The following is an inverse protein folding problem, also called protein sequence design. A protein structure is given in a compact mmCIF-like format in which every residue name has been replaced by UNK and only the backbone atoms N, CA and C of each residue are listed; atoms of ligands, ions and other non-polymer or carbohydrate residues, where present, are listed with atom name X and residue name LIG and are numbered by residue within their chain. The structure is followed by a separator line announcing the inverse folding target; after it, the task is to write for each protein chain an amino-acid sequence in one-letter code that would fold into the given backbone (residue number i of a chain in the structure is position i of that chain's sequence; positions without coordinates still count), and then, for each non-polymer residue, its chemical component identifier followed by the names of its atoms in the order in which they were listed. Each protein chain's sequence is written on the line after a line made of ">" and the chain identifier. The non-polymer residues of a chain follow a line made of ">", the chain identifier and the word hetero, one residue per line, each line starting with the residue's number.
data_IF_826867010757
#
_entry.id   IF_826867010757
#
_cell.length_a   1.000
_cell.length_b   1.000
_cell.length_c   1.000
_cell.angle_alpha   90.00
_cell.angle_beta   90.00
_cell.angle_gamma   90.00
#
_symmetry.space_group_name_H-M   'P 1'
#
loop_
_entity.id
_entity.type
_entity.pdbx_description
1 polymer ?
#
# COMPACT_ATOMS: atom_id res chain seq x y z
N UNK A 1 0.36 -2.33 -52.95
CA UNK A 1 -0.37 -1.65 -51.99
C UNK A 1 -1.02 -2.73 -50.69
N UNK A 2 -1.19 -3.72 -51.38
CA UNK A 2 -1.94 -4.85 -50.11
C UNK A 2 -0.77 -5.40 -49.63
N UNK A 3 0.17 -5.77 -50.39
CA UNK A 3 1.26 -6.39 -49.30
C UNK A 3 1.89 -5.79 -48.44
N UNK A 4 1.95 -4.21 -48.75
CA UNK A 4 2.38 -3.27 -47.36
C UNK A 4 1.62 -3.19 -46.38
N UNK A 5 0.44 -3.43 -46.56
CA UNK A 5 -0.40 -3.75 -45.48
C UNK A 5 -0.76 -4.53 -44.81
N UNK A 6 -0.40 -5.63 -45.75
CA UNK A 6 -0.18 -7.13 -44.67
C UNK A 6 0.94 -7.11 -43.76
N UNK A 7 2.29 -6.58 -44.48
CA UNK A 7 3.47 -6.68 -43.50
C UNK A 7 2.81 -5.45 -42.40
N UNK A 8 2.28 -4.75 -42.54
CA UNK A 8 1.74 -4.17 -41.18
C UNK A 8 0.78 -4.68 -39.76
N UNK A 9 0.19 -5.55 -41.11
CA UNK A 9 -0.73 -6.40 -40.05
C UNK A 9 -0.57 -7.46 -39.46
N UNK A 10 0.69 -7.73 -39.65
CA UNK A 10 1.86 -8.70 -39.34
C UNK A 10 2.97 -8.55 -38.38
N UNK A 11 3.20 -7.32 -38.08
CA UNK A 11 4.34 -6.96 -37.17
C UNK A 11 3.20 -6.16 -35.90
N UNK A 12 2.18 -6.17 -35.70
CA UNK A 12 1.03 -6.20 -34.95
C UNK A 12 0.64 -7.48 -34.40
N UNK A 13 1.75 -8.93 -34.81
CA UNK A 13 1.29 -10.20 -34.05
C UNK A 13 1.20 -10.19 -32.61
N UNK A 14 0.09 -9.79 -32.00
CA UNK A 14 0.08 -10.16 -30.31
C UNK A 14 1.36 -10.66 -29.65
N UNK A 15 2.12 -9.93 -29.53
CA UNK A 15 3.52 -10.51 -28.69
C UNK A 15 3.15 -11.26 -27.71
N UNK A 16 2.93 -12.98 -27.67
CA UNK A 16 2.14 -13.98 -26.63
C UNK A 16 2.96 -13.40 -25.73
N UNK A 17 2.06 -12.85 -24.71
CA UNK A 17 2.82 -12.66 -23.31
C UNK A 17 3.64 -13.87 -22.79
N UNK A 18 4.99 -14.02 -22.59
CA UNK A 18 5.42 -14.99 -21.74
C UNK A 18 4.99 -15.49 -20.35
N UNK A 19 5.27 -16.76 -20.11
CA UNK A 19 5.10 -17.36 -19.00
C UNK A 19 5.26 -16.28 -17.86
N UNK A 20 6.57 -16.06 -17.77
CA UNK A 20 7.12 -14.96 -16.88
C UNK A 20 6.62 -13.70 -16.92
N UNK A 21 6.10 -13.09 -17.79
CA UNK A 21 5.53 -11.71 -17.82
C UNK A 21 4.12 -12.34 -17.65
N UNK A 22 3.52 -13.32 -17.83
CA UNK A 22 2.02 -13.22 -17.17
C UNK A 22 2.08 -13.70 -15.35
N UNK A 23 3.35 -14.34 -14.90
CA UNK A 23 3.37 -14.49 -13.59
C UNK A 23 4.00 -12.79 -12.74
N UNK A 24 4.15 -11.78 -13.74
CA UNK A 24 4.66 -10.78 -12.92
C UNK A 24 3.25 -10.07 -12.77
N UNK A 25 2.61 -10.11 -14.55
CA UNK A 25 1.36 -9.65 -14.57
C UNK A 25 0.66 -9.36 -12.81
N UNK A 26 0.24 -10.82 -13.36
CA UNK A 26 -0.35 -11.52 -11.96
C UNK A 26 -0.06 -11.41 -10.71
N UNK A 27 1.48 -11.50 -10.14
CA UNK A 27 2.03 -10.95 -9.17
C UNK A 27 1.08 -9.32 -8.75
N UNK A 28 2.12 -8.44 -9.51
CA UNK A 28 1.98 -7.02 -9.41
C UNK A 28 0.15 -6.47 -9.21
N UNK A 29 -1.11 -7.78 -10.13
CA UNK A 29 -2.47 -7.37 -9.17
C UNK A 29 -2.41 -7.85 -8.14
N UNK A 30 -1.95 -8.72 -7.51
CA UNK A 30 -2.32 -9.12 -6.22
C UNK A 30 -1.91 -8.17 -5.28
N UNK A 31 -0.66 -7.29 -5.79
CA UNK A 31 -0.37 -6.69 -4.42
C UNK A 31 -1.46 -5.27 -4.47
N UNK A 32 -1.82 -4.96 -5.74
CA UNK A 32 -2.65 -4.00 -5.70
C UNK A 32 -3.84 -4.48 -5.28
N UNK A 33 -4.38 -6.01 -4.86
CA UNK A 33 -5.89 -6.67 -4.34
C UNK A 33 -5.34 -6.24 -2.42
N UNK A 34 -4.36 -6.76 -2.34
CA UNK A 34 -3.95 -6.39 -0.70
C UNK A 34 -3.99 -5.30 -0.13
N UNK A 35 -3.29 -4.07 -0.97
CA UNK A 35 -3.59 -3.17 -0.62
C UNK A 35 -4.10 -2.66 -0.21
N UNK A 36 -5.35 -2.72 -1.05
CA UNK A 36 -7.09 -2.41 -1.03
C UNK A 36 -7.27 -3.04 0.26
N UNK A 37 -7.41 -4.21 0.54
CA UNK A 37 -7.93 -5.53 1.65
C UNK A 37 -7.56 -4.66 2.83
N UNK A 38 -5.98 -4.20 3.15
CA UNK A 38 -5.98 -3.79 4.08
C UNK A 38 -6.30 -2.02 4.68
N UNK A 39 -6.12 -1.30 3.44
CA UNK A 39 -6.94 -0.05 3.57
C UNK A 39 -8.49 0.11 3.96
N UNK A 40 -9.47 -0.97 3.43
CA UNK A 40 -10.78 -1.41 4.02
C UNK A 40 -11.09 -1.59 5.38
N UNK A 41 -9.66 -2.40 5.82
CA UNK A 41 -9.52 -3.44 6.96
C UNK A 41 -9.15 -1.89 8.19
N UNK A 42 -8.04 -1.34 7.63
CA UNK A 42 -7.92 -0.18 8.71
C UNK A 42 -9.12 0.66 8.52
N UNK A 43 -10.09 0.96 7.44
CA UNK A 43 -11.60 1.90 7.41
C UNK A 43 -12.22 1.02 8.64
N UNK A 44 -12.22 0.01 8.25
CA UNK A 44 -13.46 -0.94 9.29
C UNK A 44 -12.84 -0.96 10.71
N UNK A 45 -11.85 -1.17 11.00
CA UNK A 45 -11.33 -1.26 12.35
C UNK A 45 -11.21 0.20 13.27
N UNK A 46 -11.11 1.04 12.30
CA UNK A 46 -10.99 2.50 12.62
C UNK A 46 -11.72 3.31 14.28
N UNK A 47 -12.69 2.62 14.53
CA UNK A 47 -13.57 2.43 15.70
C UNK A 47 -12.80 1.85 16.88
N UNK A 48 -12.19 1.08 16.63
CA UNK A 48 -11.13 0.13 17.93
C UNK A 48 -9.89 1.28 17.81
N UNK A 49 -9.32 1.47 16.87
CA UNK A 49 -8.25 2.24 16.97
C UNK A 49 -8.32 3.36 17.70
N UNK A 50 -9.42 4.14 17.70
CA UNK A 50 -9.87 5.06 18.02
C UNK A 50 -10.05 4.85 19.67
N UNK A 51 -10.54 4.17 19.89
CA UNK A 51 -10.38 3.65 21.26
C UNK A 51 -9.23 2.79 21.96
N UNK A 52 -8.48 2.08 20.94
CA UNK A 52 -6.91 1.78 21.78
C UNK A 52 -5.71 2.90 21.94
N UNK A 53 -5.80 3.45 21.00
CA UNK A 53 -4.70 4.08 20.36
C UNK A 53 -4.72 6.01 20.87
N UNK A 54 -5.95 6.35 20.40
CA UNK A 54 -6.44 7.64 20.98
C UNK A 54 -6.71 8.03 22.90
N UNK A 55 -6.30 9.25 23.13
CA UNK A 55 -7.00 9.56 24.41
C UNK A 55 -8.42 9.64 24.88
N UNK A 56 -8.60 9.02 25.84
CA UNK A 56 -10.07 9.03 26.40
C UNK A 56 -10.61 10.67 26.57
N UNK A 57 -12.07 10.69 26.36
CA UNK A 57 -12.44 11.86 27.09
C UNK A 57 -13.04 12.24 25.59
N UNK A 58 -13.15 12.34 24.48
CA UNK A 58 -14.04 12.36 23.42
C UNK A 58 -13.86 11.87 21.99
N UNK A 59 -15.03 10.76 22.36
CA UNK A 59 -15.01 9.77 20.85
C UNK A 59 -14.99 10.44 19.52
N UNK A 60 -15.77 11.52 19.60
CA UNK A 60 -15.78 12.09 18.03
C UNK A 60 -14.24 12.52 17.84
N UNK A 61 -13.46 12.99 18.64
CA UNK A 61 -12.08 13.35 18.13
C UNK A 61 -11.38 12.30 18.44
N UNK A 62 -11.37 11.27 19.07
CA UNK A 62 -10.43 10.07 18.75
C UNK A 62 -11.10 9.58 17.51
N UNK A 63 -11.99 9.57 16.83
CA UNK A 63 -12.43 8.40 15.96
C UNK A 63 -12.14 9.26 14.56
N UNK A 64 -11.88 10.58 14.37
CA UNK A 64 -11.75 12.00 13.49
C UNK A 64 -10.06 11.75 13.72
N UNK A 65 -9.07 11.47 14.70
CA UNK A 65 -8.07 11.17 14.88
C UNK A 65 -7.47 9.68 14.00
N UNK A 66 -7.99 8.63 14.13
CA UNK A 66 -8.20 7.39 13.49
C UNK A 66 -8.51 7.43 11.85
N UNK A 67 -9.58 8.41 11.84
CA UNK A 67 -9.89 8.60 10.08
C UNK A 67 -8.18 9.49 9.76
N UNK A 68 -8.16 10.81 10.57
CA UNK A 68 -7.33 11.71 9.75
C UNK A 68 -5.61 10.80 9.79
N UNK A 69 -5.55 9.71 10.52
CA UNK A 69 -4.33 9.00 10.47
C UNK A 69 -4.40 8.26 9.06
N UNK A 70 -5.36 7.35 8.85
CA UNK A 70 -5.60 6.94 7.36
C UNK A 70 -5.34 7.46 6.47
N UNK A 71 -5.90 8.88 6.40
CA UNK A 71 -6.05 10.40 5.24
C UNK A 71 -4.46 10.14 5.43
N UNK A 72 -3.74 10.07 6.17
CA UNK A 72 -2.51 10.88 6.16
C UNK A 72 -1.47 9.65 5.34
N UNK A 73 -1.74 8.59 5.43
CA UNK A 73 -1.19 7.68 4.90
C UNK A 73 -1.43 7.73 3.30
N UNK A 74 -2.79 7.57 2.79
CA UNK A 74 -2.88 8.28 1.30
C UNK A 74 -2.13 9.21 1.16
N UNK A 75 -1.61 10.75 2.04
CA UNK A 75 -1.28 11.62 1.14
C UNK A 75 0.54 11.01 1.36
N UNK A 76 1.26 10.09 1.69
CA UNK A 76 2.35 9.91 1.29
C UNK A 76 2.50 9.22 0.22
N UNK A 77 1.80 8.46 -0.82
CA UNK A 77 1.41 7.40 -1.65
C UNK A 77 1.88 8.09 -2.90
N UNK A 78 1.77 9.22 -3.39
CA UNK A 78 2.31 10.16 -4.45
C UNK A 78 3.86 9.79 -3.91
N UNK A 79 4.90 10.23 -2.98
CA UNK A 79 5.96 10.11 -2.36
C UNK A 79 6.60 8.58 -2.83
N UNK A 80 5.92 7.95 -2.33
CA UNK A 80 6.22 6.49 -2.28
C UNK A 80 6.01 6.20 -3.73
N UNK A 81 4.94 6.41 -4.87
CA UNK A 81 5.29 6.17 -6.73
C UNK A 81 6.51 6.93 -7.09
N UNK A 82 6.81 7.63 -6.75
CA UNK A 82 8.18 8.29 -7.32
C UNK A 82 9.18 7.78 -7.09
N UNK A 83 9.46 7.41 -5.73
CA UNK A 83 10.64 6.90 -5.29
C UNK A 83 10.28 5.16 -5.83
N UNK A 84 9.66 4.15 -5.54
CA UNK A 84 9.19 2.60 -5.53
C UNK A 84 9.04 2.69 -6.83
N UNK A 85 8.58 3.47 -7.78
CA UNK A 85 8.23 3.57 -8.74
C UNK A 85 9.88 3.70 -10.07
N UNK A 86 10.61 4.72 -10.00
CA UNK A 86 12.09 4.89 -10.01
C UNK A 86 12.92 3.41 -9.58
N UNK A 87 12.59 2.85 -8.83
CA UNK A 87 13.26 1.93 -8.38
C UNK A 87 12.84 0.59 -9.04
N UNK A 88 11.46 0.62 -9.53
CA UNK A 88 11.34 -0.44 -10.33
C UNK A 88 11.30 -0.73 -11.22
N UNK A 89 11.78 0.67 -12.02
CA UNK A 89 12.47 0.68 -13.38
C UNK A 89 13.96 0.61 -13.37
N UNK A 90 14.69 0.59 -12.51
CA UNK A 90 16.05 0.48 -12.41
C UNK A 90 16.54 -0.91 -11.80
N UNK A 91 15.90 -1.33 -10.78
CA UNK A 91 16.03 -2.61 -10.58
C UNK A 91 15.53 -3.87 -10.65
N UNK A 92 14.04 -3.31 -11.28
CA UNK A 92 13.22 -4.50 -11.88
C UNK A 92 11.96 -4.54 -10.50
N UNK A 93 10.58 -4.44 -11.88
CA UNK A 93 9.28 -4.61 -11.34
C UNK A 93 9.08 -5.83 -9.75
N UNK A 94 9.22 -6.93 -10.67
CA UNK A 94 8.97 -7.98 -9.56
C UNK A 94 10.10 -7.70 -8.41
N UNK A 95 11.20 -7.46 -8.55
CA UNK A 95 12.14 -7.36 -6.91
C UNK A 95 11.35 -5.71 -6.13
N UNK A 96 11.09 -4.79 -7.23
CA UNK A 96 10.00 -3.62 -5.90
C UNK A 96 9.21 -4.17 -5.53
N UNK A 97 7.76 -5.11 -6.06
CA UNK A 97 6.66 -5.58 -6.09
C UNK A 97 7.22 -6.09 -4.45
N UNK A 98 8.31 -7.06 -4.51
CA UNK A 98 8.18 -8.32 -3.02
C UNK A 98 8.56 -6.93 -2.09
N UNK A 99 9.66 -6.25 -2.39
CA UNK A 99 9.80 -4.68 -1.45
C UNK A 99 8.74 -4.22 -0.69
N UNK A 100 7.55 -3.50 -1.61
CA UNK A 100 6.43 -2.81 -1.16
C UNK A 100 6.44 -3.82 -0.27
N UNK A 101 5.47 -4.84 -0.72
CA UNK A 101 4.41 -5.90 0.14
C UNK A 101 5.40 -6.48 1.44
N UNK A 102 6.40 -6.36 1.48
CA UNK A 102 7.27 -6.81 3.21
C UNK A 102 7.03 -5.51 3.82
N UNK A 103 7.37 -4.20 3.54
CA UNK A 103 7.13 -3.16 3.69
C UNK A 103 5.52 -3.09 4.27
N UNK A 104 4.89 -2.85 3.26
CA UNK A 104 3.70 -2.97 3.57
C UNK A 104 2.58 -4.26 4.74
N UNK A 105 3.33 -5.19 4.93
CA UNK A 105 2.40 -6.42 5.58
C UNK A 105 3.45 -6.37 6.90
N UNK A 106 4.78 -5.98 6.63
CA UNK A 106 5.53 -5.37 7.93
C UNK A 106 5.29 -4.44 9.22
N UNK A 107 4.53 -3.10 7.84
CA UNK A 107 4.25 -2.38 9.11
C UNK A 107 2.54 -2.36 9.82
N UNK A 108 2.19 -3.20 8.91
CA UNK A 108 0.79 -3.85 9.22
C UNK A 108 0.68 -4.86 10.78
N UNK A 109 2.16 -5.79 10.59
CA UNK A 109 1.84 -6.52 11.81
C UNK A 109 2.71 -6.23 12.65
N UNK A 110 3.44 -4.74 12.79
CA UNK A 110 3.79 -4.40 13.96
C UNK A 110 2.49 -3.26 14.86
N UNK A 111 1.76 -2.86 13.56
CA UNK A 111 0.68 -1.99 14.52
C UNK A 111 -0.38 -3.13 15.71
N UNK A 112 -0.27 -4.40 15.06
CA UNK A 112 -0.77 -5.66 15.73
C UNK A 112 -0.11 -5.57 16.95
N UNK A 113 1.37 -5.42 17.08
CA UNK A 113 1.78 -5.60 17.99
C UNK A 113 2.08 -4.11 18.95
N UNK A 114 1.70 -3.04 18.53
CA UNK A 114 1.92 -1.91 19.35
C UNK A 114 1.01 -1.81 20.71
N UNK A 115 2.13 -1.52 21.68
CA UNK A 115 0.87 -1.13 22.97
C UNK A 115 0.12 -0.21 23.13
N UNK A 116 -1.09 -0.08 23.60
CA UNK A 116 -2.18 0.70 23.93
C UNK A 116 -2.09 2.36 24.53
N UNK A 117 -2.75 3.80 24.42
CA UNK A 117 -2.44 5.03 24.66
C UNK A 117 -2.43 4.50 26.34
N UNK A 118 -3.04 3.57 27.04
CA UNK A 118 -3.38 3.04 28.63
C UNK A 118 -1.99 2.72 29.13
N UNK A 119 -0.87 2.42 27.78
CA UNK A 119 0.05 1.46 28.37
C UNK A 119 1.91 2.71 28.31
N UNK A 120 1.19 3.51 27.05
CA UNK A 120 2.74 4.67 26.99
C UNK A 120 2.15 5.87 26.36
N UNK A 121 1.05 6.02 26.81
CA UNK A 121 0.40 7.41 26.23
C UNK A 121 0.92 7.83 24.91
N UNK A 122 1.01 8.76 24.43
CA UNK A 122 0.97 9.96 23.76
C UNK A 122 1.71 9.28 22.19
N UNK A 123 2.98 8.39 22.86
CA UNK A 123 3.60 7.34 21.84
C UNK A 123 2.98 6.13 21.44
N UNK A 124 1.98 5.85 22.02
CA UNK A 124 0.45 4.74 21.07
C UNK A 124 0.24 5.64 18.90
N UNK A 125 -0.31 6.82 19.72
CA UNK A 125 -0.87 7.10 18.11
C UNK A 125 0.25 7.89 17.50
N UNK A 126 1.41 8.21 17.99
CA UNK A 126 2.46 8.28 17.01
C UNK A 126 2.92 7.58 16.30
N UNK A 127 3.27 6.43 17.18
CA UNK A 127 3.90 5.06 16.15
C UNK A 127 2.54 4.73 15.51
N UNK A 128 1.60 4.35 15.95
CA UNK A 128 0.68 3.89 14.76
C UNK A 128 0.01 5.01 13.72
N UNK A 129 0.64 6.30 13.69
CA UNK A 129 0.68 7.12 12.62
C UNK A 129 2.20 6.82 11.59
N UNK A 130 3.23 6.35 12.69
CA UNK A 130 4.29 6.41 11.77
C UNK A 130 4.21 5.19 10.86
N UNK A 131 4.02 4.11 11.59
CA UNK A 131 3.64 2.88 10.68
C UNK A 131 3.00 3.24 9.94
N UNK A 132 1.80 3.97 9.67
CA UNK A 132 0.75 4.11 9.17
C UNK A 132 1.31 5.11 7.87
N UNK A 133 2.34 6.06 7.73
CA UNK A 133 2.87 6.18 6.72
C UNK A 133 4.17 5.38 6.15
N UNK A 134 4.58 4.60 6.83
CA UNK A 134 5.09 3.78 6.25
C UNK A 134 5.29 3.03 5.14
N UNK A 135 3.60 2.54 5.78
CA UNK A 135 3.16 1.18 4.96
C UNK A 135 2.61 2.68 3.74
N UNK A 136 1.71 3.49 3.89
CA UNK A 136 1.30 4.38 2.71
C UNK A 136 2.53 5.08 1.34
N UNK A 137 3.92 4.61 1.77
CA UNK A 137 5.09 4.69 0.78
C UNK A 137 5.38 3.28 0.31
N UNK A 138 4.31 2.37 0.65
CA UNK A 138 4.51 1.18 -0.43
C UNK A 138 3.60 1.34 -1.29
#
# INVERSE_FOLDING_TARGET
>A
MAEVKRGLLEEESIKSVGTEERKVIFASSLGTVFEWYDFYLYATLAPFFAALFFPSGNDTAALLSAFATYAAGFLVRPFGAIVFGRIGDLVGRKYTFLVTIVFMGGATFLVGLLPTFQTIGWAAPVLLVTLRLVHGLA
#
